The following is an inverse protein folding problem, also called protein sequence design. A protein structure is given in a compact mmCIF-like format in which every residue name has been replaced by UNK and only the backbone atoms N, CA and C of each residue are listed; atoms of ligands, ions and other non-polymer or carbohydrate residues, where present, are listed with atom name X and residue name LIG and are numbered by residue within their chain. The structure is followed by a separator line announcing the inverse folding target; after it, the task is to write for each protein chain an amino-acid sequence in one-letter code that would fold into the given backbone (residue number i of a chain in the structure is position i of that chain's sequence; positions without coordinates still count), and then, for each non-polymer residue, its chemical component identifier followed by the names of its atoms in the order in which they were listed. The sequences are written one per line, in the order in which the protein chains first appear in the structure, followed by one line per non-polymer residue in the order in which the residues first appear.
data_IF_913386437496
#
_entry.id   IF_913386437496
#
_cell.length_a   1.000
_cell.length_b   1.000
_cell.length_c   1.000
_cell.angle_alpha   90.00
_cell.angle_beta   90.00
_cell.angle_gamma   90.00
#
_symmetry.space_group_name_H-M   'P 1'
#
loop_
_entity.id
_entity.type
_entity.pdbx_description
1 polymer ?
#
# COMPACT_ATOMS: atom_id res chain seq x y z
N UNK A 1 2.96 26.74 -9.12
CA UNK A 1 4.24 26.69 -8.85
C UNK A 1 4.61 25.60 -9.53
N UNK A 2 5.34 25.66 -10.95
CA UNK A 2 6.06 24.41 -11.83
C UNK A 2 7.45 24.30 -11.08
N UNK A 3 8.53 23.26 -10.60
CA UNK A 3 8.98 23.05 -10.49
C UNK A 3 9.79 22.86 -11.75
N UNK A 4 10.86 23.99 -12.09
CA UNK A 4 11.26 23.55 -13.79
C UNK A 4 12.42 22.26 -13.32
N UNK A 5 12.38 21.57 -14.15
CA UNK A 5 13.21 20.18 -13.84
C UNK A 5 14.74 20.78 -14.86
N UNK A 6 15.17 21.55 -13.88
CA UNK A 6 16.56 21.76 -14.39
C UNK A 6 17.45 20.62 -14.53
N UNK A 7 17.79 20.22 -15.78
CA UNK A 7 18.66 19.00 -16.30
C UNK A 7 18.20 18.51 -17.54
N UNK A 8 16.84 18.35 -17.98
CA UNK A 8 16.45 18.52 -19.17
C UNK A 8 16.63 19.39 -20.56
N UNK A 9 17.76 18.69 -21.77
CA UNK A 9 18.09 19.01 -22.70
C UNK A 9 17.09 19.50 -23.66
N UNK A 10 16.70 20.68 -24.55
CA UNK A 10 16.34 20.99 -25.51
C UNK A 10 15.23 20.32 -26.32
N UNK A 11 15.62 18.91 -26.59
CA UNK A 11 15.22 17.86 -27.48
C UNK A 11 14.38 17.20 -26.31
N UNK A 12 14.51 17.02 -24.99
CA UNK A 12 13.87 16.20 -24.29
C UNK A 12 12.40 17.12 -24.07
N UNK A 13 12.79 18.67 -23.63
CA UNK A 13 11.34 19.52 -23.45
C UNK A 13 10.55 19.43 -24.38
N UNK A 14 10.78 19.48 -26.19
CA UNK A 14 10.29 19.51 -27.32
C UNK A 14 9.39 18.05 -27.64
N UNK A 15 9.73 16.84 -27.00
CA UNK A 15 9.37 15.61 -27.11
C UNK A 15 8.18 15.67 -26.17
N UNK A 16 8.67 16.11 -24.81
CA UNK A 16 7.79 16.15 -23.47
C UNK A 16 6.40 17.25 -23.93
N UNK A 17 6.25 18.38 -24.51
CA UNK A 17 5.64 18.80 -25.06
C UNK A 17 4.37 18.48 -26.19
N UNK A 18 5.18 17.90 -26.91
CA UNK A 18 4.46 17.34 -28.10
C UNK A 18 4.04 16.08 -27.81
N UNK A 19 4.38 15.26 -26.86
CA UNK A 19 3.53 13.72 -26.25
C UNK A 19 2.34 14.58 -25.34
N UNK A 20 2.33 15.81 -24.88
CA UNK A 20 1.45 16.78 -24.20
C UNK A 20 0.39 17.21 -25.59
N UNK A 21 0.34 17.56 -26.24
CA UNK A 21 -0.30 18.43 -27.31
C UNK A 21 -1.06 16.83 -28.08
N UNK A 22 0.07 15.41 -28.39
CA UNK A 22 -0.71 14.42 -28.61
C UNK A 22 -1.55 14.04 -27.63
N UNK A 23 -1.42 13.61 -26.62
CA UNK A 23 -2.28 13.24 -25.35
C UNK A 23 -3.73 14.23 -25.46
N UNK A 24 -3.64 15.54 -25.60
CA UNK A 24 -4.48 16.12 -25.54
C UNK A 24 -5.28 15.92 -26.72
N UNK A 25 -5.27 15.92 -28.02
CA UNK A 25 -5.99 15.97 -29.48
C UNK A 25 -6.11 14.71 -29.36
N UNK A 26 -5.95 13.51 -28.68
CA UNK A 26 -6.34 12.64 -28.70
C UNK A 26 -7.54 12.14 -27.31
N UNK A 27 -7.40 13.17 -26.22
CA UNK A 27 -8.60 12.84 -25.55
C UNK A 27 -9.49 13.92 -26.29
N UNK A 28 -9.53 14.76 -26.76
CA UNK A 28 -10.49 15.66 -28.01
C UNK A 28 -11.35 14.49 -28.72
N UNK A 29 -10.44 13.86 -29.36
CA UNK A 29 -11.06 13.27 -30.67
C UNK A 29 -11.97 11.36 -30.13
N UNK A 30 -11.34 11.41 -28.47
CA UNK A 30 -11.94 10.27 -28.19
C UNK A 30 -12.55 10.63 -26.62
N UNK A 31 -13.51 10.93 -26.02
CA UNK A 31 -13.74 11.26 -25.25
C UNK A 31 -14.03 10.64 -24.53
N UNK A 32 -14.32 8.95 -24.73
CA UNK A 32 -15.41 8.27 -23.79
C UNK A 32 -14.32 7.36 -23.93
N UNK A 33 -13.10 7.30 -24.84
CA UNK A 33 -12.45 5.95 -24.79
C UNK A 33 -10.84 6.13 -24.52
N UNK A 34 -10.65 7.32 -23.74
CA UNK A 34 -9.58 7.54 -22.77
C UNK A 34 -10.46 7.15 -21.60
N UNK A 35 -10.85 6.22 -21.36
CA UNK A 35 -10.94 5.50 -20.12
C UNK A 35 -9.61 4.65 -19.83
N UNK A 36 -8.70 5.42 -19.60
CA UNK A 36 -7.72 5.00 -18.59
C UNK A 36 -8.52 5.14 -17.44
N UNK A 37 -9.14 3.81 -16.91
CA UNK A 37 -9.41 3.62 -15.71
C UNK A 37 -8.44 4.43 -14.55
N UNK A 38 -8.90 5.58 -13.94
CA UNK A 38 -7.90 6.26 -13.38
C UNK A 38 -7.48 5.27 -12.61
N UNK A 39 -6.22 4.65 -12.53
CA UNK A 39 -5.61 4.43 -11.22
C UNK A 39 -5.62 5.42 -10.66
N UNK A 40 -6.43 5.26 -9.21
CA UNK A 40 -6.44 6.36 -8.11
C UNK A 40 -4.77 6.75 -8.46
N UNK A 41 -4.25 8.12 -7.98
CA UNK A 41 -3.07 8.34 -8.36
C UNK A 41 -2.21 7.17 -6.91
N UNK A 42 -1.17 6.87 -7.70
CA UNK A 42 -0.09 5.85 -6.32
C UNK A 42 0.11 6.69 -5.27
N UNK A 43 0.17 7.97 -4.82
CA UNK A 43 0.07 9.02 -3.71
C UNK A 43 -0.59 8.71 -2.91
N UNK A 44 -2.11 8.72 -3.53
CA UNK A 44 -3.40 8.06 -2.52
C UNK A 44 -3.85 6.56 -2.59
N UNK A 45 -3.07 5.86 -2.95
CA UNK A 45 -3.32 4.76 -2.48
C UNK A 45 -2.10 4.40 -1.18
N UNK A 46 -0.80 5.31 -1.48
CA UNK A 46 0.29 5.34 -0.75
C UNK A 46 -0.53 6.00 0.97
N UNK A 47 -1.12 7.15 0.69
CA UNK A 47 -1.47 7.65 1.46
C UNK A 47 -2.51 6.81 2.36
N UNK A 48 -3.82 6.38 1.92
CA UNK A 48 -4.47 5.43 2.47
C UNK A 48 -4.00 4.46 2.87
N UNK A 49 -3.02 3.37 2.42
CA UNK A 49 -2.50 1.97 3.41
C UNK A 49 -1.55 2.80 4.22
N UNK A 50 -0.90 3.99 4.43
CA UNK A 50 -0.50 4.33 5.54
C UNK A 50 -1.36 4.56 6.69
N UNK A 51 -2.19 5.14 6.57
CA UNK A 51 -3.40 5.48 7.54
C UNK A 51 -3.59 4.00 8.37
N UNK A 52 -3.79 2.95 7.29
CA UNK A 52 -4.38 1.58 7.77
C UNK A 52 -3.35 0.82 8.15
N UNK A 53 -1.89 0.81 8.11
CA UNK A 53 -0.82 0.54 8.51
C UNK A 53 -0.70 1.29 10.02
N UNK A 54 -0.56 2.58 10.03
CA UNK A 54 -0.69 3.40 11.53
C UNK A 54 -1.75 2.79 12.33
N UNK A 55 -2.74 2.44 11.77
CA UNK A 55 -3.96 1.98 12.86
C UNK A 55 -3.55 0.62 13.31
N UNK A 56 -2.98 -0.20 12.80
CA UNK A 56 -2.47 -1.24 13.26
C UNK A 56 -1.01 -1.30 14.05
N UNK A 57 -0.40 -0.60 14.17
CA UNK A 57 0.76 -0.26 14.74
C UNK A 57 -0.06 0.06 16.13
N UNK A 58 -0.68 0.97 16.20
CA UNK A 58 -1.79 1.58 17.07
C UNK A 58 -2.35 0.59 17.86
N UNK A 59 -2.91 -0.30 17.76
CA UNK A 59 -3.55 -1.32 18.14
C UNK A 59 -3.12 -2.48 18.79
N UNK A 60 -1.29 -2.46 18.35
CA UNK A 60 -0.53 -3.20 19.27
C UNK A 60 0.56 -3.19 20.24
N UNK A 61 0.36 -1.29 19.69
CA UNK A 61 0.93 -0.67 21.47
C UNK A 61 2.47 -0.03 20.47
N UNK A 62 2.44 -0.35 19.34
CA UNK A 62 4.21 0.06 18.97
C UNK A 62 4.36 1.49 18.20
N UNK A 63 5.45 1.92 18.81
CA UNK A 63 5.91 3.03 18.06
C UNK A 63 6.60 3.47 16.93
N UNK A 64 5.94 3.63 16.13
CA UNK A 64 6.51 3.38 14.96
C UNK A 64 6.28 4.85 14.36
N UNK A 65 7.86 5.09 13.29
CA UNK A 65 8.10 6.37 12.44
C UNK A 65 7.04 6.79 11.52
N UNK A 66 6.83 7.81 11.15
CA UNK A 66 5.89 8.40 10.29
C UNK A 66 6.59 7.77 8.92
N UNK A 67 7.85 8.12 8.94
CA UNK A 67 8.87 7.89 7.68
C UNK A 67 8.82 5.75 7.64
N UNK A 68 8.97 5.50 8.79
CA UNK A 68 9.08 3.69 8.29
C UNK A 68 7.40 3.29 7.82
N UNK A 69 6.01 3.85 8.26
CA UNK A 69 4.99 3.69 7.98
C UNK A 69 4.92 3.66 6.34
N UNK A 70 5.42 5.21 6.12
CA UNK A 70 5.58 5.06 4.24
C UNK A 70 6.60 4.11 3.59
N UNK A 71 7.50 4.02 3.87
CA UNK A 71 7.65 2.94 3.47
C UNK A 71 7.67 1.25 3.65
N UNK A 72 6.97 0.84 4.56
CA UNK A 72 5.64 0.09 4.81
C UNK A 72 5.06 0.12 3.71
N UNK A 73 4.57 1.09 4.00
CA UNK A 73 3.25 1.14 2.56
C UNK A 73 3.95 1.28 1.34
N UNK A 74 5.16 1.47 0.80
CA UNK A 74 5.54 1.61 -0.69
C UNK A 74 5.70 -0.36 -0.83
N UNK A 75 6.47 -0.73 0.71
CA UNK A 75 7.10 -2.29 0.01
C UNK A 75 5.63 -3.08 0.63
N UNK A 76 4.60 -2.68 0.83
CA UNK A 76 3.16 -3.36 0.35
C UNK A 76 2.58 -3.25 -0.90
N UNK A 77 2.65 -2.44 -1.39
CA UNK A 77 2.34 -2.00 -2.34
C UNK A 77 3.20 -2.95 -4.02
N UNK A 78 4.05 -2.85 -3.54
CA UNK A 78 5.71 -3.61 -4.47
C UNK A 78 4.84 -5.22 -4.23
N UNK A 79 4.94 -5.42 -3.42
CA UNK A 79 4.65 -6.80 -2.28
C UNK A 79 2.88 -7.56 -3.55
N UNK A 80 2.43 -6.61 -3.39
CA UNK A 80 1.16 -7.02 -3.57
C UNK A 80 1.02 -7.86 -4.97
N UNK A 81 2.28 -8.19 -5.96
CA UNK A 81 2.55 -8.39 -7.19
C UNK A 81 3.13 -10.33 -7.03
N UNK A 82 3.53 -10.37 -5.96
CA UNK A 82 4.95 -11.16 -5.56
C UNK A 82 4.24 -12.33 -4.90
N UNK A 83 3.88 -12.05 -3.96
CA UNK A 83 3.11 -12.87 -2.83
C UNK A 83 1.95 -12.95 -2.18
N UNK A 84 0.82 -13.62 -3.38
CA UNK A 84 -0.39 -13.74 -3.34
C UNK A 84 -1.17 -14.11 -2.06
N UNK A 85 -0.47 -14.95 -0.70
CA UNK A 85 -1.26 -15.60 0.20
C UNK A 85 -0.30 -14.67 1.46
N UNK A 86 0.51 -14.22 1.46
CA UNK A 86 1.09 -13.04 2.58
C UNK A 86 0.03 -11.74 2.51
N UNK A 87 -0.01 -11.31 1.11
CA UNK A 87 -0.94 -10.30 0.86
C UNK A 87 -2.38 -10.31 1.27
N UNK A 88 -3.22 -11.58 1.30
CA UNK A 88 -4.41 -11.44 1.57
C UNK A 88 -4.26 -11.84 3.17
N UNK A 89 -3.46 -12.66 3.96
CA UNK A 89 -3.41 -12.05 5.27
C UNK A 89 -3.21 -10.52 5.89
N UNK A 90 -2.34 -10.04 5.17
CA UNK A 90 -2.41 -8.34 5.49
C UNK A 90 -3.14 -7.71 5.43
N UNK A 91 -3.87 -8.10 3.97
CA UNK A 91 -5.60 -7.44 3.48
C UNK A 91 -6.24 -7.58 5.39
N UNK A 92 -6.04 -8.98 5.69
CA UNK A 92 -7.53 -9.12 6.66
C UNK A 92 -6.88 -8.36 8.54
N UNK A 93 -5.40 -8.43 8.37
CA UNK A 93 -5.14 -7.83 9.47
C UNK A 93 -5.43 -6.04 9.31
N UNK A 94 -5.56 -5.35 7.83
CA UNK A 94 -5.58 -4.07 8.08
C UNK A 94 -6.71 -3.77 8.10
N UNK A 95 -7.63 -4.36 7.54
CA UNK A 95 -9.37 -4.33 7.30
C UNK A 95 -10.07 -4.75 8.88
N UNK A 96 -9.66 -5.77 9.67
CA UNK A 96 -9.79 -5.49 11.05
C UNK A 96 -9.17 -4.52 12.21
N UNK A 97 -8.11 -4.31 11.74
CA UNK A 97 -7.89 -3.05 12.55
C UNK A 97 -8.22 -1.57 12.39
N UNK A 98 -9.32 -1.50 11.27
CA UNK A 98 -9.49 -0.52 10.38
C UNK A 98 -10.99 -0.38 11.38
N UNK A 99 -11.32 -1.72 12.22
CA UNK A 99 -13.23 -1.54 12.56
C UNK A 99 -12.78 -0.35 13.64
N UNK A 100 -14.18 0.65 14.03
CA UNK A 100 -14.30 0.94 15.54
C UNK A 100 -14.23 -0.05 16.89
N UNK A 101 -13.78 0.74 17.70
CA UNK A 101 -13.08 -0.02 19.23
C UNK A 101 -12.82 -1.33 19.04
N UNK A 102 -11.78 -1.18 18.09
CA UNK A 102 -10.89 -2.38 17.85
C UNK A 102 -9.25 -2.71 18.88
N UNK A 103 -9.30 -3.57 19.73
CA UNK A 103 -8.57 -3.86 20.53
C UNK A 103 -7.47 -5.14 19.75
N UNK A 104 -6.40 -5.59 20.70
CA UNK A 104 -5.30 -6.14 20.13
C UNK A 104 -6.15 -7.88 20.14
N UNK A 105 -6.21 -7.96 21.39
CA UNK A 105 -6.95 -8.82 21.80
C UNK A 105 -8.29 -9.57 21.03
N UNK A 106 -8.96 -8.55 20.77
CA UNK A 106 -10.23 -9.03 19.26
C UNK A 106 -9.41 -9.36 18.20
N UNK A 107 -8.74 -8.24 18.40
CA UNK A 107 -7.71 -8.55 16.67
C UNK A 107 -6.95 -10.14 16.89
N UNK A 108 -6.48 -10.42 17.68
CA UNK A 108 -6.14 -11.44 17.94
C UNK A 108 -6.95 -12.55 17.63
N UNK A 109 -7.91 -12.85 18.85
CA UNK A 109 -9.17 -13.50 18.33
C UNK A 109 -9.88 -14.03 17.17
N UNK A 110 -10.17 -12.67 15.99
CA UNK A 110 -10.46 -12.59 15.11
C UNK A 110 -9.46 -13.27 13.68
N UNK A 111 -8.47 -13.00 14.23
CA UNK A 111 -7.31 -13.83 13.43
C UNK A 111 -7.09 -15.28 13.72
N UNK A 112 -6.79 -15.51 14.67
CA UNK A 112 -7.24 -16.96 14.86
C UNK A 112 -8.57 -17.33 14.20
N UNK A 113 -9.71 -17.23 14.30
CA UNK A 113 -10.73 -17.65 14.15
C UNK A 113 -10.63 -17.25 11.90
N UNK A 114 -10.52 -16.68 11.86
CA UNK A 114 -10.56 -15.91 10.12
C UNK A 114 -9.58 -16.17 9.25
N UNK A 115 -8.53 -16.73 9.95
CA UNK A 115 -6.89 -16.82 9.34
C UNK A 115 -6.03 -17.50 10.04
N UNK A 116 -6.28 -18.70 10.31
CA UNK A 116 -5.58 -19.60 11.60
C UNK A 116 -4.25 -20.13 10.51
N UNK A 117 -3.30 -19.73 11.80
CA UNK A 117 -2.11 -20.06 11.23
C UNK A 117 -1.69 -21.90 11.39
N UNK A 118 -0.95 -22.37 10.54
CA UNK A 118 -0.97 -23.79 10.43
C UNK A 118 -0.09 -24.59 11.79
N UNK A 119 -0.03 -23.91 12.81
CA UNK A 119 1.42 -24.49 13.99
C UNK A 119 1.08 -23.71 14.80
N UNK A 120 0.78 -22.43 15.38
CA UNK A 120 0.80 -21.52 16.13
C UNK A 120 -1.10 -20.43 16.11
N UNK A 121 -1.26 -20.21 17.51
CA UNK A 121 -2.13 -19.24 17.64
C UNK A 121 -1.46 -18.30 17.34
N UNK A 122 -2.23 -16.60 16.84
CA UNK A 122 -2.03 -15.38 16.48
C UNK A 122 -1.52 -14.82 18.37
N UNK A 123 -0.45 -14.26 17.64
CA UNK A 123 0.30 -13.33 19.43
C UNK A 123 0.50 -12.04 18.72
N UNK A 124 1.49 -11.27 19.61
CA UNK A 124 1.60 -10.10 19.63
C UNK A 124 2.47 -10.10 18.64
N UNK A 125 3.49 -10.63 18.63
CA UNK A 125 4.90 -11.20 18.46
C UNK A 125 4.53 -11.52 16.65
N UNK A 126 3.89 -12.46 16.67
CA UNK A 126 3.64 -12.74 14.86
C UNK A 126 3.05 -11.41 14.52
N UNK A 127 1.90 -10.89 15.17
CA UNK A 127 1.65 -9.89 14.31
C UNK A 127 2.42 -9.25 13.62
N UNK A 128 3.43 -8.73 15.09
CA UNK A 128 4.27 -7.52 14.32
C UNK A 128 5.62 -7.98 13.32
N UNK A 129 5.65 -9.66 13.07
CA UNK A 129 6.43 -9.59 12.29
C UNK A 129 5.98 -9.77 11.13
N UNK A 130 4.44 -10.28 10.75
CA UNK A 130 3.85 -9.90 9.51
C UNK A 130 3.51 -8.33 9.56
N UNK A 131 3.28 -7.30 10.56
CA UNK A 131 3.39 -6.15 9.96
C UNK A 131 4.77 -5.72 9.78
N UNK A 132 5.64 -5.45 10.04
CA UNK A 132 7.27 -5.50 9.44
C UNK A 132 7.28 -6.15 8.47
N UNK A 133 6.96 -7.06 7.73
CA UNK A 133 7.25 -7.98 6.84
C UNK A 133 8.41 -8.89 6.77
N UNK A 134 8.69 -9.39 7.97
CA UNK A 134 9.67 -10.03 8.98
C UNK A 134 9.30 -11.24 8.99
N UNK A 135 8.76 -11.57 8.50
CA UNK A 135 7.22 -13.31 8.49
C UNK A 135 8.99 -14.05 7.59
N UNK A 136 9.69 -14.59 7.79
CA UNK A 136 10.72 -15.68 7.63
C UNK A 136 9.73 -16.93 7.45
N UNK A 137 8.55 -16.89 7.71
CA UNK A 137 7.73 -18.66 7.70
C UNK A 137 7.66 -19.00 6.20
N UNK A 138 8.37 -17.96 5.48
CA UNK A 138 8.59 -18.50 3.45
C UNK A 138 10.05 -19.14 3.26
N UNK A 139 10.53 -19.11 3.99
CA UNK A 139 11.92 -19.32 3.46
C UNK A 139 12.13 -20.89 4.06
N UNK A 140 11.39 -21.88 3.13
CA UNK A 140 11.45 -22.58 2.97
C UNK A 140 11.76 -23.09 1.42
#
# INVERSE_FOLDING_TARGET
MSTNFIGQTRKQKRNCEEQQRRRKSIKERFPKTVTFHTYEDIDEKIARRQMKIAKAFEIVGEKIRQAEVKSLAITYYIYIHARKEKLRILRQIYRYAGEENMTLDKLLKLLDKNVPLKKEKWNQEILLAYLFFRDERDKK
#
